data_IF_959332154139
#
_entry.id   IF_959332154139
#
_cell.length_a   1.000
_cell.length_b   1.000
_cell.length_c   1.000
_cell.angle_alpha   90.00
_cell.angle_beta   90.00
_cell.angle_gamma   90.00
#
_symmetry.space_group_name_H-M   'P 1'
#
loop_
_entity.id
_entity.type
_entity.pdbx_description
1 polymer ?
#
# COMPACT_ATOMS: atom_id res chain seq x y z
N UNK A 1 -10.60 -17.78 -1.19
CA UNK A 1 -9.85 -17.21 -0.85
C UNK A 1 -8.75 -17.73 -1.87
N UNK A 2 -8.37 -15.85 -2.13
CA UNK A 2 -7.22 -16.31 -2.89
C UNK A 2 -6.08 -15.22 -2.46
N UNK A 3 -4.59 -15.93 -2.69
CA UNK A 3 -3.64 -15.67 -2.21
C UNK A 3 -2.64 -14.63 -3.23
N UNK A 4 -2.38 -13.33 -2.42
CA UNK A 4 -1.42 -12.43 -3.39
C UNK A 4 -0.30 -12.17 -2.60
N UNK A 5 0.47 -11.18 -3.79
CA UNK A 5 1.79 -10.32 -2.94
C UNK A 5 1.75 -9.22 -3.06
N UNK A 6 2.71 -8.23 -2.24
CA UNK A 6 2.76 -6.93 -3.01
C UNK A 6 4.20 -7.11 -3.14
N UNK A 7 4.50 -6.11 -4.25
CA UNK A 7 6.01 -6.30 -4.76
C UNK A 7 6.23 -4.43 -4.40
N UNK A 8 7.08 -4.09 -3.59
CA UNK A 8 7.22 -2.46 -3.16
C UNK A 8 8.91 -2.12 -3.82
N UNK A 9 9.00 -2.67 -4.32
CA UNK A 9 10.78 -2.19 -5.42
C UNK A 9 10.07 -0.88 -6.51
N UNK A 10 11.40 -0.56 -6.70
CA UNK A 10 11.21 0.46 -7.85
C UNK A 10 11.70 -0.28 -8.90
N UNK A 11 12.38 -1.38 -8.91
CA UNK A 11 12.55 -2.66 -9.98
C UNK A 11 12.61 -3.41 -9.59
N UNK A 12 11.46 -3.77 -10.62
CA UNK A 12 10.86 -5.48 -10.97
C UNK A 12 11.61 -6.36 -11.04
N UNK A 13 12.56 -7.36 -10.52
CA UNK A 13 12.96 -8.57 -10.20
C UNK A 13 13.30 -9.09 -9.32
N UNK A 14 12.22 -10.25 -9.51
CA UNK A 14 12.19 -11.59 -8.81
C UNK A 14 13.38 -12.46 -8.74
N UNK A 15 14.12 -12.58 -7.46
CA UNK A 15 15.15 -13.42 -7.48
C UNK A 15 14.57 -14.82 -7.39
N UNK A 16 15.46 -15.81 -7.93
CA UNK A 16 14.78 -17.45 -8.08
C UNK A 16 13.92 -17.92 -6.97
N UNK A 17 14.68 -17.17 -5.61
CA UNK A 17 13.39 -17.62 -4.20
C UNK A 17 12.34 -17.10 -4.35
N UNK A 18 12.43 -15.96 -4.90
CA UNK A 18 10.80 -15.25 -4.96
C UNK A 18 10.17 -16.08 -5.72
N UNK A 19 10.33 -16.43 -7.37
CA UNK A 19 10.04 -16.81 -8.43
C UNK A 19 9.22 -18.59 -7.74
N UNK A 20 10.29 -19.43 -7.16
CA UNK A 20 10.22 -20.75 -6.75
C UNK A 20 9.05 -20.42 -5.45
N UNK A 21 8.97 -19.35 -4.34
CA UNK A 21 8.10 -19.37 -4.10
C UNK A 21 6.62 -18.69 -4.50
N UNK A 22 6.31 -18.52 -5.02
CA UNK A 22 5.16 -17.46 -5.81
C UNK A 22 4.45 -19.00 -6.48
N UNK A 23 5.20 -19.84 -7.36
CA UNK A 23 5.13 -21.20 -8.03
C UNK A 23 4.73 -22.39 -6.99
N UNK A 24 5.05 -22.04 -5.79
CA UNK A 24 4.69 -23.29 -4.93
C UNK A 24 3.23 -22.65 -4.30
N UNK A 25 3.35 -21.65 -3.99
CA UNK A 25 2.13 -21.19 -3.30
C UNK A 25 0.75 -20.63 -4.60
N UNK A 26 0.85 -21.28 -5.59
CA UNK A 26 0.07 -20.95 -7.07
C UNK A 26 -0.36 -19.64 -7.00
N UNK A 27 0.16 -18.65 -6.42
CA UNK A 27 0.02 -17.11 -6.65
C UNK A 27 -0.37 -17.13 -7.91
N UNK A 28 -1.33 -15.96 -8.07
CA UNK A 28 -1.79 -15.59 -9.87
C UNK A 28 -2.08 -14.51 -9.96
N UNK A 29 -1.77 -13.70 -8.82
CA UNK A 29 -1.99 -11.86 -9.24
C UNK A 29 -0.58 -11.39 -8.03
N UNK A 30 -0.01 -10.46 -8.37
CA UNK A 30 0.31 -9.45 -7.46
C UNK A 30 0.51 -8.09 -7.56
N UNK A 31 0.18 -7.90 -6.37
CA UNK A 31 -0.02 -5.78 -5.97
C UNK A 31 1.41 -5.10 -6.83
N UNK A 32 1.54 -4.44 -7.45
CA UNK A 32 3.22 -4.41 -7.96
C UNK A 32 2.66 -2.42 -7.80
N UNK A 33 3.55 -2.03 -6.67
CA UNK A 33 3.72 -0.37 -6.83
C UNK A 33 4.32 -0.04 -8.30
N UNK A 34 3.58 0.51 -8.93
CA UNK A 34 3.52 1.37 -10.18
C UNK A 34 4.58 2.88 -9.61
N UNK A 35 3.97 3.34 -9.12
CA UNK A 35 4.68 4.78 -9.17
C UNK A 35 3.87 5.76 -7.77
N UNK A 36 4.58 6.39 -7.27
CA UNK A 36 4.53 7.60 -6.14
C UNK A 36 3.66 8.77 -6.58
N UNK A 37 2.94 9.30 -6.11
CA UNK A 37 2.89 10.97 -6.37
C UNK A 37 2.89 11.78 -5.35
N UNK A 38 3.70 12.16 -5.21
CA UNK A 38 4.45 13.38 -4.07
C UNK A 38 4.60 15.08 -4.77
N UNK A 39 4.62 15.23 -3.43
CA UNK A 39 4.34 17.36 -3.90
C UNK A 39 5.72 17.86 -4.16
N UNK A 40 6.32 18.40 -6.01
CA UNK A 40 7.32 18.79 -5.76
C UNK A 40 7.14 20.13 -5.48
N UNK A 41 7.74 20.57 -4.30
CA UNK A 41 7.85 22.02 -3.73
C UNK A 41 8.26 22.62 -4.80
N UNK A 42 9.25 22.81 -5.44
CA UNK A 42 10.04 23.65 -7.02
C UNK A 42 8.96 24.13 -8.12
N UNK A 43 8.29 22.55 -8.19
CA UNK A 43 7.50 23.29 -9.48
C UNK A 43 6.16 23.35 -8.87
N UNK A 44 5.61 23.55 -7.71
CA UNK A 44 4.40 23.61 -7.21
C UNK A 44 3.41 22.35 -7.65
N UNK A 45 3.48 21.86 -8.03
CA UNK A 45 3.06 20.41 -8.70
C UNK A 45 3.00 19.05 -8.14
N UNK A 46 1.90 18.52 -8.16
CA UNK A 46 2.04 16.69 -7.70
C UNK A 46 2.72 16.14 -9.09
N UNK A 47 3.78 15.68 -8.43
CA UNK A 47 4.61 14.82 -9.63
C UNK A 47 4.93 13.01 -9.76
N UNK A 48 4.60 12.11 -10.52
CA UNK A 48 5.08 10.87 -10.36
C UNK A 48 6.52 10.66 -9.88
N UNK A 49 6.70 9.74 -8.79
CA UNK A 49 8.31 9.71 -8.49
C UNK A 49 8.43 8.39 -8.40
N UNK A 50 9.34 7.74 -8.14
CA UNK A 50 9.76 6.42 -7.57
C UNK A 50 8.86 5.14 -8.60
N UNK A 51 8.94 5.64 -10.08
CA UNK A 51 8.28 4.69 -10.71
C UNK A 51 8.65 3.39 -11.07
N UNK A 52 8.07 2.41 -11.15
CA UNK A 52 8.81 1.32 -11.32
C UNK A 52 9.56 0.77 -12.89
N UNK A 53 10.04 0.00 -12.81
CA UNK A 53 11.18 -0.59 -13.69
C UNK A 53 11.32 -1.65 -13.79
N UNK A 54 10.91 -2.39 -15.16
CA UNK A 54 10.88 -3.33 -15.03
C UNK A 54 12.03 -4.36 -15.64
N UNK A 55 12.77 -5.05 -15.23
CA UNK A 55 14.11 -5.22 -15.63
C UNK A 55 14.06 -6.71 -16.14
N UNK A 56 12.91 -7.55 -15.62
CA UNK A 56 12.38 -8.42 -16.34
C UNK A 56 10.72 -8.80 -16.66
N UNK A 57 10.01 -9.44 -17.59
CA UNK A 57 9.01 -9.93 -17.45
C UNK A 57 8.65 -10.29 -16.27
N UNK A 58 7.46 -10.21 -15.96
CA UNK A 58 6.97 -10.85 -14.91
C UNK A 58 6.19 -12.36 -15.32
N UNK A 59 6.30 -13.55 -14.97
CA UNK A 59 5.40 -14.77 -15.24
C UNK A 59 4.31 -14.62 -15.85
N UNK A 60 4.44 -15.19 -16.91
CA UNK A 60 3.04 -15.30 -17.66
C UNK A 60 1.58 -15.59 -17.05
N UNK A 61 1.88 -16.68 -16.36
CA UNK A 61 0.80 -16.84 -15.02
C UNK A 61 0.15 -16.00 -13.96
N UNK A 62 0.96 -14.98 -13.80
CA UNK A 62 0.46 -13.82 -13.05
C UNK A 62 0.07 -12.62 -13.77
N UNK A 63 -1.22 -12.14 -13.23
CA UNK A 63 -1.50 -10.96 -13.59
C UNK A 63 -1.43 -9.62 -12.05
N UNK A 64 -1.06 -8.66 -12.98
CA UNK A 64 -0.57 -7.52 -12.18
C UNK A 64 -1.67 -6.46 -11.64
N UNK A 65 -1.79 -6.24 -10.54
CA UNK A 65 -2.63 -4.92 -9.92
C UNK A 65 -1.84 -3.78 -10.12
N UNK A 66 -2.20 -2.70 -10.46
CA UNK A 66 -1.09 -1.14 -10.27
C UNK A 66 -1.57 -0.99 -9.36
N UNK A 67 -0.49 -0.41 -8.18
CA UNK A 67 -0.89 0.44 -7.11
C UNK A 67 -0.05 1.67 -7.33
N UNK A 68 -0.98 2.90 -6.81
CA UNK A 68 -0.47 4.12 -7.43
C UNK A 68 -0.22 4.81 -5.94
N UNK A 69 0.85 4.93 -5.27
CA UNK A 69 1.00 5.26 -3.70
C UNK A 69 0.65 6.98 -3.75
N UNK A 70 -0.18 8.09 -2.93
CA UNK A 70 -0.32 9.09 -2.87
C UNK A 70 -0.22 9.58 -1.33
N UNK A 71 1.25 10.77 -1.41
CA UNK A 71 1.56 11.17 -0.40
C UNK A 71 -0.06 12.47 0.33
N UNK A 72 0.51 12.67 1.66
CA UNK A 72 -0.89 13.46 2.08
C UNK A 72 -0.44 14.67 1.27
N UNK A 73 0.87 15.73 0.80
CA UNK A 73 0.86 16.79 0.40
C UNK A 73 0.68 17.34 -0.56
N UNK A 74 0.28 16.22 -1.97
CA UNK A 74 -0.79 16.60 -3.04
C UNK A 74 -2.05 17.24 -2.46
N UNK A 75 -3.01 16.20 -1.67
CA UNK A 75 -4.15 16.34 -1.21
C UNK A 75 -4.32 17.34 -0.48
N UNK A 76 -3.54 18.24 0.28
CA UNK A 76 -3.44 19.51 1.04
C UNK A 76 -3.48 20.58 0.14
N UNK A 77 -2.49 20.64 -1.00
CA UNK A 77 -2.08 21.60 -1.71
C UNK A 77 -2.79 21.48 -2.61
N UNK A 78 -3.63 20.99 -3.29
CA UNK A 78 -4.04 20.85 -4.86
C UNK A 78 -5.80 21.20 -4.84
N UNK A 79 -6.07 22.15 -5.33
CA UNK A 79 -7.41 22.49 -5.23
C UNK A 79 -8.29 21.33 -6.19
N UNK A 80 -9.91 21.79 -6.22
CA UNK A 80 -10.59 21.03 -7.10
C UNK A 80 -10.06 20.65 -8.77
N UNK A 81 -9.45 21.81 -9.47
CA UNK A 81 -9.04 21.85 -10.47
C UNK A 81 -7.58 20.75 -10.58
N UNK A 82 -6.50 20.96 -10.13
CA UNK A 82 -5.33 20.59 -9.76
C UNK A 82 -5.80 19.17 -9.26
N UNK A 83 -6.80 18.53 -8.54
CA UNK A 83 -7.02 17.21 -8.43
C UNK A 83 -7.55 16.41 -9.78
N UNK A 84 -8.53 17.23 -10.46
CA UNK A 84 -9.12 16.75 -11.57
C UNK A 84 -7.88 16.50 -12.81
N UNK A 85 -6.62 17.14 -13.01
CA UNK A 85 -5.69 17.15 -13.72
C UNK A 85 -4.83 16.14 -13.22
N UNK A 86 -4.79 15.88 -12.10
CA UNK A 86 -3.67 14.89 -11.32
C UNK A 86 -4.29 13.42 -11.18
N UNK A 87 -5.54 13.35 -11.85
CA UNK A 87 -6.38 12.16 -12.22
C UNK A 87 -6.48 11.33 -13.17
N UNK A 88 -6.27 12.79 -14.33
CA UNK A 88 -5.87 12.60 -15.71
C UNK A 88 -4.45 12.07 -15.97
N UNK A 89 -3.76 12.60 -15.52
CA UNK A 89 -1.97 12.37 -15.61
C UNK A 89 -1.86 11.07 -14.46
N UNK A 90 -2.71 10.56 -13.49
CA UNK A 90 -2.13 9.21 -13.09
C UNK A 90 -2.75 7.80 -14.41
N UNK A 91 -3.82 8.29 -14.28
CA UNK A 91 -4.44 7.53 -15.95
C UNK A 91 -3.82 7.52 -17.05
N UNK A 92 -3.29 8.73 -17.02
CA UNK A 92 -1.97 8.56 -18.58
C UNK A 92 -0.52 8.03 -18.11
N UNK A 93 -0.34 7.84 -17.34
CA UNK A 93 0.73 7.35 -16.30
C UNK A 93 0.55 5.90 -16.66
N UNK A 94 -0.07 5.37 -15.93
CA UNK A 94 -0.67 3.80 -15.65
C UNK A 94 -0.82 3.18 -17.14
N UNK A 95 -1.32 4.05 -17.97
CA UNK A 95 -1.90 3.09 -19.61
C UNK A 95 -0.58 3.22 -20.02
N UNK A 96 0.41 4.28 -20.11
CA UNK A 96 1.87 4.29 -20.45
C UNK A 96 2.68 3.33 -20.24
N UNK A 97 2.61 2.91 -19.05
CA UNK A 97 3.47 1.89 -18.58
C UNK A 97 3.45 0.42 -18.51
N UNK A 98 2.10 0.39 -18.55
CA UNK A 98 1.24 -1.19 -18.40
C UNK A 98 0.88 -1.25 -20.21
N UNK A 99 0.99 -0.70 -21.46
CA UNK A 99 1.66 -0.88 -22.85
C UNK A 99 3.11 -0.99 -22.96
N UNK A 100 3.74 -0.06 -22.64
CA UNK A 100 5.29 0.01 -22.74
C UNK A 100 6.04 -1.73 -22.38
N UNK A 101 5.76 -2.12 -21.71
CA UNK A 101 5.90 -3.27 -20.88
C UNK A 101 5.18 -4.55 -20.87
N UNK A 102 4.24 -4.46 -21.57
CA UNK A 102 3.24 -5.60 -22.33
C UNK A 102 2.69 -6.19 -20.92
N UNK A 103 2.33 -5.53 -19.71
CA UNK A 103 2.07 -6.20 -18.87
C UNK A 103 0.72 -7.27 -18.94
N UNK A 104 0.33 -8.01 -18.26
CA UNK A 104 -0.47 -8.48 -18.27
C UNK A 104 -1.53 -8.16 -17.24
N UNK A 105 -2.37 -7.21 -17.14
CA UNK A 105 -3.33 -6.61 -16.16
C UNK A 105 -4.60 -7.68 -15.72
N UNK A 106 -4.67 -7.05 -14.54
CA UNK A 106 -5.83 -7.51 -13.61
C UNK A 106 -7.06 -6.62 -14.03
N UNK A 107 -8.30 -6.48 -13.46
CA UNK A 107 -9.56 -5.92 -13.77
C UNK A 107 -9.41 -5.08 -12.44
N UNK A 108 -8.04 -4.75 -11.72
CA UNK A 108 -7.82 -4.11 -10.56
C UNK A 108 -7.13 -2.96 -10.63
N UNK A 109 -7.25 -2.20 -10.10
CA UNK A 109 -6.29 -0.82 -9.81
C UNK A 109 -6.29 -0.45 -8.33
N UNK A 110 -5.78 -0.33 -7.70
CA UNK A 110 -5.45 0.32 -6.06
C UNK A 110 -4.87 1.67 -5.80
N UNK A 111 -4.86 2.32 -4.74
CA UNK A 111 -4.61 3.60 -4.11
C UNK A 111 -4.40 3.33 -3.18
N UNK A 112 -2.98 3.42 -2.97
CA UNK A 112 -2.54 3.68 -1.30
C UNK A 112 -2.35 5.34 -1.31
N UNK A 113 -3.08 5.22 -0.03
CA UNK A 113 -3.14 6.40 0.57
C UNK A 113 -3.44 6.62 2.08
N UNK A 114 -2.32 6.88 3.24
CA UNK A 114 -2.95 6.98 4.38
C UNK A 114 -3.87 8.28 4.61
N UNK A 115 -4.91 8.54 3.98
CA UNK A 115 -5.69 9.28 4.02
C UNK A 115 -5.61 10.01 5.90
N UNK A 116 -5.92 11.03 5.99
CA UNK A 116 -6.24 11.70 7.61
C UNK A 116 -8.14 12.33 7.43
N UNK A 117 -8.58 12.68 8.21
CA UNK A 117 -10.12 13.36 8.64
C UNK A 117 -9.71 14.56 7.85
N UNK A 118 -8.54 15.27 7.97
CA UNK A 118 -8.15 16.33 7.14
C UNK A 118 -8.23 16.79 5.53
N UNK A 119 -7.61 15.57 5.07
CA UNK A 119 -7.10 15.08 3.38
C UNK A 119 -8.53 14.26 2.64
N UNK A 120 -9.22 13.42 3.70
CA UNK A 120 -10.38 12.63 3.29
C UNK A 120 -10.93 13.49 2.05
N UNK A 121 -11.60 14.54 2.00
CA UNK A 121 -13.05 14.73 1.54
C UNK A 121 -11.46 15.07 -0.27
N UNK A 122 -10.58 15.78 -0.42
CA UNK A 122 -10.04 15.89 -1.35
C UNK A 122 -9.62 14.37 -2.21
N UNK A 123 -9.07 13.09 -0.90
CA UNK A 123 -9.09 12.23 -1.42
C UNK A 123 -9.84 11.08 -1.92
N UNK A 124 -11.60 11.41 -1.56
CA UNK A 124 -12.28 10.75 -1.71
C UNK A 124 -12.90 11.10 -3.55
N UNK A 125 -12.59 12.89 -3.09
CA UNK A 125 -13.11 13.92 -4.85
C UNK A 125 -11.79 12.89 -5.75
N UNK A 126 -10.66 12.85 -5.15
CA UNK A 126 -9.95 12.30 -6.51
C UNK A 126 -10.17 10.74 -7.19
N UNK A 127 -10.48 10.25 -6.21
CA UNK A 127 -10.82 8.99 -6.33
C UNK A 127 -12.06 9.24 -7.23
N UNK A 128 -13.12 9.54 -7.03
CA UNK A 128 -14.30 9.84 -7.82
C UNK A 128 -13.71 10.32 -9.09
N UNK A 129 -12.91 11.75 -9.35
CA UNK A 129 -12.17 11.90 -10.62
C UNK A 129 -11.77 10.75 -11.60
N UNK A 130 -10.64 10.01 -10.50
CA UNK A 130 -10.12 8.23 -11.02
C UNK A 130 -11.14 7.69 -11.97
N UNK A 131 -11.94 7.12 -11.01
CA UNK A 131 -13.05 6.19 -11.41
C UNK A 131 -13.49 6.83 -13.08
N UNK A 132 -13.68 8.03 -13.77
CA UNK A 132 -14.03 8.90 -14.98
C UNK A 132 -12.96 8.74 -15.05
N UNK A 133 -11.86 8.42 -15.35
CA UNK A 133 -10.39 8.27 -16.66
C UNK A 133 -10.65 7.12 -17.44
N UNK A 134 -9.87 6.88 -18.37
CA UNK A 134 -10.27 5.98 -19.46
C UNK A 134 -9.41 4.79 -19.16
N UNK A 135 -7.94 4.48 -17.67
CA UNK A 135 -7.52 3.61 -17.67
C UNK A 135 -8.37 2.75 -16.40
N UNK A 136 -9.60 3.55 -15.64
CA UNK A 136 -10.20 2.64 -14.51
C UNK A 136 -11.62 2.34 -15.16
N UNK A 137 -11.66 2.36 -16.60
CA UNK A 137 -12.93 1.94 -17.10
C UNK A 137 -12.89 0.08 -17.35
N UNK A 138 -13.92 -0.42 -16.75
CA UNK A 138 -14.33 -1.38 -16.29
C UNK A 138 -13.53 -1.95 -15.47
N UNK A 139 -12.59 -1.71 -14.61
CA UNK A 139 -11.38 -2.16 -13.65
C UNK A 139 -12.57 -1.94 -12.59
N UNK A 140 -12.25 -2.65 -11.47
CA UNK A 140 -12.37 -2.10 -9.90
C UNK A 140 -11.54 -1.57 -9.35
N UNK A 141 -12.02 -0.53 -8.06
CA UNK A 141 -11.02 0.73 -7.58
C UNK A 141 -10.98 0.21 -6.61
N UNK A 142 -9.67 -0.30 -6.04
CA UNK A 142 -9.49 -0.71 -4.66
C UNK A 142 -8.85 0.43 -3.39
N UNK A 143 -8.41 0.23 -1.98
CA UNK A 143 -7.82 0.98 -1.28
C UNK A 143 -7.33 0.54 -0.35
N UNK A 144 -5.91 1.08 -0.11
CA UNK A 144 -5.64 0.35 1.31
C UNK A 144 -6.58 1.23 2.82
N UNK A 145 -6.44 0.54 3.53
CA UNK A 145 -6.88 1.15 4.68
C UNK A 145 -6.29 1.06 6.05
N UNK A 146 -5.90 1.40 6.73
CA UNK A 146 -5.27 1.53 7.94
C UNK A 146 -6.42 0.89 8.99
N UNK A 147 -5.48 0.59 10.11
CA UNK A 147 -6.61 0.29 11.16
C UNK A 147 -7.38 1.54 11.88
N UNK A 148 -6.61 2.54 12.08
CA UNK A 148 -7.19 3.76 12.45
C UNK A 148 -7.77 4.52 11.70
N UNK A 149 -8.22 4.07 10.32
CA UNK A 149 -9.10 4.91 9.33
C UNK A 149 -10.18 3.97 9.89
N UNK A 150 -10.17 2.83 9.63
CA UNK A 150 -10.92 1.76 10.52
C UNK A 150 -12.06 2.36 11.32
N UNK A 151 -11.01 2.05 12.31
CA UNK A 151 -11.18 2.45 13.84
C UNK A 151 -11.91 3.99 14.11
N UNK A 152 -11.54 5.05 13.41
CA UNK A 152 -12.31 5.98 13.05
C UNK A 152 -12.87 6.63 11.79
N UNK A 153 -14.13 5.71 11.51
CA UNK A 153 -14.85 5.85 10.17
C UNK A 153 -15.52 6.92 10.42
N UNK A 154 -15.88 7.24 11.61
CA UNK A 154 -16.68 9.10 11.27
C UNK A 154 -16.09 9.98 11.09
N UNK A 155 -14.75 10.30 11.31
CA UNK A 155 -13.86 10.77 11.12
C UNK A 155 -13.44 10.99 9.92
N UNK A 156 -12.60 9.92 9.52
CA UNK A 156 -12.18 9.22 8.34
C UNK A 156 -12.68 9.06 6.92
N UNK A 157 -14.27 8.62 7.55
CA UNK A 157 -15.24 8.37 6.15
C UNK A 157 -14.92 6.92 5.83
N UNK A 158 -15.44 6.18 4.53
CA UNK A 158 -15.28 5.11 3.69
C UNK A 158 -14.70 6.05 2.62
N UNK A 159 -13.33 5.11 1.40
CA UNK A 159 -13.69 5.46 0.36
C UNK A 159 -14.28 5.15 -0.56
N UNK A 160 -14.83 5.95 -1.71
CA UNK A 160 -15.92 5.84 -2.81
C UNK A 160 -15.16 4.28 -3.55
N UNK A 161 -14.54 3.39 -3.24
CA UNK A 161 -13.56 2.11 -3.93
C UNK A 161 -14.81 1.11 -4.13
N UNK A 162 -14.57 0.20 -4.73
CA UNK A 162 -15.52 -1.15 -4.80
C UNK A 162 -15.12 -1.75 -3.64
N UNK A 163 -13.93 -2.08 -3.09
CA UNK A 163 -12.78 -3.09 -1.79
C UNK A 163 -12.20 -2.05 -1.47
N UNK A 164 -12.11 -2.48 0.04
CA UNK A 164 -10.70 -1.93 0.97
C UNK A 164 -9.75 -3.05 1.06
N UNK A 165 -8.82 -2.69 0.99
CA UNK A 165 -7.43 -3.98 1.73
C UNK A 165 -7.06 -3.29 3.19
N UNK A 166 -7.32 -3.80 4.32
CA UNK A 166 -7.31 -4.06 5.56
C UNK A 166 -5.72 -4.38 5.76
N UNK A 167 -4.82 -3.28 6.34
CA UNK A 167 -3.36 -3.32 6.25
C UNK A 167 -3.03 -3.75 8.10
N UNK A 168 -3.30 -5.14 8.21
CA UNK A 168 -3.25 -5.22 9.72
C UNK A 168 -1.52 -5.46 9.99
N UNK A 169 -0.31 -4.26 10.01
CA UNK A 169 0.57 -4.42 10.47
C UNK A 169 1.11 -3.09 10.63
N UNK A 170 1.83 -2.39 11.65
CA UNK A 170 2.54 -1.28 11.66
C UNK A 170 1.95 -1.27 12.79
N UNK A 171 1.29 -1.81 13.87
CA UNK A 171 0.47 -1.77 14.87
C UNK A 171 0.97 -1.15 16.70
N UNK A 172 1.94 -1.40 16.72
CA UNK A 172 2.96 -1.03 17.92
C UNK A 172 3.27 0.15 17.55
N UNK A 173 3.98 0.24 19.09
CA UNK A 173 4.47 1.83 19.23
C UNK A 173 6.11 1.60 18.87
N UNK A 174 6.78 2.26 18.36
CA UNK A 174 8.52 1.96 17.99
C UNK A 174 9.15 2.79 18.98
N UNK A 175 8.36 3.66 19.66
CA UNK A 175 9.03 4.30 20.10
C UNK A 175 9.46 3.72 22.06
N UNK A 176 8.37 2.59 22.43
CA UNK A 176 8.08 2.36 23.72
C UNK A 176 9.49 0.69 23.68
N UNK A 177 10.40 0.51 24.36
CA UNK A 177 11.39 -0.22 24.62
C UNK A 177 10.41 -1.47 24.87
N UNK A 178 9.31 -1.60 25.51
CA UNK A 178 8.43 -2.92 25.78
C UNK A 178 7.74 -3.04 25.11
N UNK A 179 7.55 -2.88 24.15
CA UNK A 179 6.86 -3.56 22.89
C UNK A 179 7.13 -5.03 22.55
N UNK A 180 6.30 -5.53 23.11
CA UNK A 180 7.09 -7.09 22.49
C UNK A 180 6.56 -7.31 20.67
N UNK A 181 6.04 -7.02 19.98
CA UNK A 181 5.96 -6.98 18.83
C UNK A 181 5.46 -5.60 18.27
N UNK A 182 6.02 -5.04 17.43
CA UNK A 182 5.47 -3.90 16.41
C UNK A 182 5.29 -3.74 15.81
N UNK A 183 5.70 -4.91 14.56
CA UNK A 183 5.13 -5.42 13.41
C UNK A 183 3.20 -5.61 13.42
N UNK A 184 2.73 -6.56 13.90
CA UNK A 184 1.67 -6.78 14.70
C UNK A 184 1.50 -7.36 16.60
N UNK A 185 0.39 -6.65 16.63
CA UNK A 185 0.15 -7.15 17.89
C UNK A 185 -1.26 -8.17 17.84
N UNK A 186 -1.62 -9.11 18.06
CA UNK A 186 -3.33 -9.72 18.11
C UNK A 186 -4.14 -9.07 19.14
N UNK A 187 -3.59 -8.74 20.39
CA UNK A 187 -4.78 -8.33 21.19
C UNK A 187 -4.92 -6.51 20.38
N UNK A 188 -4.12 -6.03 20.12
CA UNK A 188 -4.36 -4.71 19.26
C UNK A 188 -5.94 -4.83 18.23
N UNK A 189 -5.02 -6.21 17.39
CA UNK A 189 -5.70 -6.21 16.02
C UNK A 189 -7.34 -6.83 16.39
N UNK A 190 -7.52 -7.60 17.62
CA UNK A 190 -8.58 -8.26 17.79
C UNK A 190 -9.68 -6.59 18.25
N UNK A 191 -9.10 -5.92 18.72
CA UNK A 191 -9.75 -4.50 19.49
C UNK A 191 -9.82 -3.98 17.87
N UNK A 192 -9.98 -3.96 16.55
CA UNK A 192 -10.15 -3.36 15.33
C UNK A 192 -11.27 -4.03 14.76
N UNK A 193 -10.90 -5.73 14.42
CA UNK A 193 -12.03 -6.38 13.92
C UNK A 193 -13.09 -6.55 14.37
N UNK A 194 -13.00 -6.58 15.92
CA UNK A 194 -14.50 -6.55 16.46
C UNK A 194 -16.06 -6.18 15.78
N UNK A 195 -15.61 -5.04 15.24
CA UNK A 195 -16.41 -4.06 14.31
C UNK A 195 -16.54 -4.37 12.85
N UNK A 196 -16.05 -5.13 12.66
CA UNK A 196 -15.60 -5.54 11.01
C UNK A 196 -16.76 -5.20 9.79
N UNK A 197 -17.83 -6.18 11.08
CA UNK A 197 -19.10 -6.40 10.10
C UNK A 197 -19.83 -5.24 9.74
N UNK A 198 -19.86 -4.36 10.79
CA UNK A 198 -20.43 -3.34 10.54
C UNK A 198 -20.11 -2.15 9.20
N UNK A 199 -18.58 -2.49 8.83
CA UNK A 199 -17.76 -1.41 8.11
C UNK A 199 -18.51 -1.69 6.51
N UNK A 200 -19.02 -0.74 5.95
CA UNK A 200 -20.06 -0.74 4.60
C UNK A 200 -19.07 -1.49 3.15
N UNK A 201 -17.65 -1.01 3.64
CA UNK A 201 -16.91 -1.64 2.57
C UNK A 201 -16.53 -2.99 2.58
N UNK A 202 -16.34 -4.01 1.61
CA UNK A 202 -15.80 -5.15 1.82
C UNK A 202 -14.27 -4.98 1.89
N UNK A 203 -13.65 -5.76 2.74
CA UNK A 203 -12.26 -5.90 2.91
C UNK A 203 -11.73 -7.10 2.44
N UNK A 204 -10.73 -7.09 1.88
CA UNK A 204 -9.22 -8.15 2.15
C UNK A 204 -8.63 -7.57 3.31
N UNK A 205 -7.52 -8.31 3.59
CA UNK A 205 -6.69 -8.27 4.78
C UNK A 205 -5.33 -8.51 3.78
N UNK A 206 -4.38 -7.66 4.29
CA UNK A 206 -2.99 -7.74 4.19
C UNK A 206 -2.14 -7.84 5.09
N UNK A 207 -1.16 -8.95 5.29
CA UNK A 207 -0.90 -9.28 6.59
C UNK A 207 1.04 -8.92 6.39
N UNK A 208 1.71 -9.02 7.28
CA UNK A 208 3.21 -8.50 6.83
C UNK A 208 3.79 -9.66 6.86
N UNK A 209 5.10 -9.60 5.72
CA UNK A 209 5.72 -10.75 5.22
C UNK A 209 7.07 -9.66 5.39
N UNK A 210 8.10 -9.58 6.32
CA UNK A 210 8.73 -8.86 7.16
C UNK A 210 9.35 -8.53 8.04
N UNK A 211 10.47 -8.41 8.26
CA UNK A 211 10.85 -8.03 9.85
C UNK A 211 11.27 -6.43 9.61
N UNK A 212 11.67 -5.91 11.04
CA UNK A 212 12.36 -4.51 11.29
C UNK A 212 13.22 -4.60 12.30
N UNK A 213 14.04 -4.05 12.49
CA UNK A 213 14.84 -3.86 13.74
C UNK A 213 14.77 -2.47 14.21
N UNK A 214 14.82 -2.14 15.69
CA UNK A 214 14.55 -1.00 15.91
C UNK A 214 15.58 -0.76 17.04
N UNK A 215 16.71 0.57 16.93
CA UNK A 215 17.40 0.49 17.57
C UNK A 215 17.21 1.59 18.84
N UNK A 216 17.60 1.22 20.25
CA UNK A 216 17.47 2.05 21.25
C UNK A 216 19.21 2.03 21.73
N UNK A 217 19.25 2.95 22.37
CA UNK A 217 20.16 3.51 23.40
C UNK A 217 19.72 3.87 24.64
N UNK A 218 19.71 2.66 25.67
CA UNK A 218 19.00 2.95 26.60
C UNK A 218 17.52 2.55 26.48
N UNK A 219 16.86 3.61 26.78
CA UNK A 219 15.09 3.48 26.59
C UNK A 219 15.15 4.73 25.38
N UNK A 220 15.81 5.28 24.59
CA UNK A 220 15.41 6.41 23.68
C UNK A 220 15.68 5.84 22.47
N UNK A 221 14.45 5.71 21.49
CA UNK A 221 14.80 5.71 20.12
C UNK A 221 14.90 6.01 19.29
N UNK A 222 15.76 5.26 18.55
CA UNK A 222 17.14 6.07 17.75
C UNK A 222 16.60 5.54 16.14
N UNK A 223 16.06 4.91 16.06
CA UNK A 223 15.64 4.87 14.92
C UNK A 223 15.80 3.26 14.11
N UNK A 224 14.78 3.18 12.85
CA UNK A 224 14.72 1.44 12.18
C UNK A 224 15.68 1.15 11.89
N UNK A 225 16.49 0.17 11.89
CA UNK A 225 17.89 -0.52 11.43
C UNK A 225 17.48 -1.45 10.04
N UNK A 226 18.14 -1.16 8.97
CA UNK A 226 17.86 -2.12 7.46
C UNK A 226 19.10 -2.48 7.58
N UNK A 227 18.83 -3.93 6.74
CA UNK A 227 19.83 -5.15 6.89
C UNK A 227 21.21 -5.53 7.74
N UNK A 228 20.24 -5.23 8.96
CA UNK A 228 20.75 -6.16 10.11
C UNK A 228 20.60 -7.51 10.14
N UNK A 229 21.61 -8.13 10.21
CA UNK A 229 21.29 -9.83 10.76
C UNK A 229 21.95 -9.99 12.13
N UNK A 230 20.40 -10.21 12.61
CA UNK A 230 20.71 -10.42 14.10
C UNK A 230 21.16 -12.12 14.46
N UNK A 231 22.15 -11.93 15.75
CA UNK A 231 22.03 -13.29 15.84
C UNK A 231 20.87 -14.19 16.55
N UNK A 232 21.17 -15.79 16.53
CA UNK A 232 19.91 -16.39 17.08
C UNK A 232 19.07 -16.07 18.51
N UNK A 233 20.27 -14.97 18.95
CA UNK A 233 19.66 -14.63 20.54
C UNK A 233 18.93 -13.03 20.03
N UNK A 234 19.38 -12.54 19.32
CA UNK A 234 18.76 -10.91 18.99
C UNK A 234 17.18 -10.91 18.08
N UNK A 235 17.46 -12.20 17.46
CA UNK A 235 16.07 -12.17 16.72
C UNK A 235 14.79 -12.98 17.22
N UNK A 236 14.51 -12.87 18.27
CA UNK A 236 13.30 -13.15 18.83
C UNK A 236 12.17 -12.69 19.29
N UNK A 237 12.51 -10.97 19.15
CA UNK A 237 11.51 -9.97 19.58
C UNK A 237 10.36 -9.60 18.52
N UNK A 238 10.47 -9.67 17.33
CA UNK A 238 9.67 -9.02 16.27
C UNK A 238 8.83 -10.54 15.31
N UNK A 239 8.96 -11.88 15.62
CA UNK A 239 8.67 -12.87 15.20
C UNK A 239 7.09 -13.44 15.09
N UNK A 240 6.51 -13.26 14.11
CA UNK A 240 5.01 -13.92 14.26
C UNK A 240 5.33 -15.44 13.83
N UNK A 241 4.72 -16.46 14.10
CA UNK A 241 5.07 -18.13 14.20
C UNK A 241 3.84 -17.85 13.71
N UNK A 242 3.85 -18.25 12.14
CA UNK A 242 2.58 -18.56 11.58
C UNK A 242 2.42 -20.42 11.24
#
# INVERSE_FOLDING_TARGET
MQRSFYYWKTVFNLSPKENETLAQLNVQQLYIKFFDVDWDGATRAANPVAKSIFQQKPPSHLTITPVVFITQEPLQKLDSQGLKMLARNISSLLSSMSTNDSLHLSSEVQLDCDWTANTKNQYFFLLNQLRKEPFFQNKKVSATIRLHQLKFITQNGVPPVDKGLLMCYNMGNLRHPQTKNSIIEEEELKKYIKNLEEYPLPLDVALPIFDWYILFEGNTYKGLVRDFQPSAEDAQKDRILF
#
